data_IF_676955379704
#
_entry.id   IF_676955379704
#
_cell.length_a   1.000
_cell.length_b   1.000
_cell.length_c   1.000
_cell.angle_alpha   90.00
_cell.angle_beta   90.00
_cell.angle_gamma   90.00
#
_symmetry.space_group_name_H-M   'P 1'
#
loop_
_entity.id
_entity.type
_entity.pdbx_description
1 polymer ?
#
# COMPACT_ATOMS: atom_id res chain seq x y z
N UNK A 1 -8.49 3.49 -6.02
CA UNK A 1 -8.26 2.52 -4.83
C UNK A 1 -8.75 1.20 -4.79
N UNK A 2 -8.36 0.42 -4.08
CA UNK A 2 -8.45 -1.51 -4.53
C UNK A 2 -9.42 -1.97 -4.50
N UNK A 3 -10.07 -1.35 -3.33
CA UNK A 3 -12.02 -0.96 -2.96
C UNK A 3 -12.87 -1.43 -4.43
N UNK A 4 -12.43 -0.50 -5.20
CA UNK A 4 -12.90 -0.32 -6.71
C UNK A 4 -12.79 -1.86 -7.49
N UNK A 5 -11.64 -2.32 -7.54
CA UNK A 5 -11.33 -3.42 -8.64
C UNK A 5 -11.65 -4.66 -7.85
N UNK A 6 -11.62 -4.80 -6.55
CA UNK A 6 -11.95 -5.83 -5.61
C UNK A 6 -13.37 -5.55 -4.52
N UNK A 7 -14.62 -5.53 -5.16
CA UNK A 7 -15.72 -5.31 -4.65
C UNK A 7 -16.08 -6.74 -3.46
N UNK A 8 -16.21 -5.73 -2.27
CA UNK A 8 -16.38 -6.67 -0.74
C UNK A 8 -15.09 -7.18 -0.26
N UNK A 9 -13.95 -6.81 -0.78
CA UNK A 9 -12.51 -7.39 -0.40
C UNK A 9 -12.38 -6.76 0.90
N UNK A 10 -12.42 -5.79 1.45
CA UNK A 10 -12.12 -4.69 2.76
C UNK A 10 -13.17 -5.00 3.68
N UNK A 11 -14.57 -5.39 3.28
CA UNK A 11 -15.38 -6.20 3.79
C UNK A 11 -15.51 -7.61 4.53
N UNK A 12 -14.88 -8.72 3.88
CA UNK A 12 -14.24 -9.49 3.87
C UNK A 12 -12.96 -9.76 5.02
N UNK A 13 -12.00 -9.13 4.43
CA UNK A 13 -11.03 -8.62 5.63
C UNK A 13 -11.38 -7.84 7.36
N UNK A 14 -12.17 -6.72 7.09
CA UNK A 14 -13.06 -6.56 8.66
C UNK A 14 -13.83 -7.45 9.20
N UNK A 15 -14.41 -8.48 8.73
CA UNK A 15 -15.36 -9.44 9.24
C UNK A 15 -14.48 -11.13 9.82
N UNK A 16 -12.75 -10.98 8.99
CA UNK A 16 -12.59 -12.28 9.11
C UNK A 16 -11.34 -11.54 10.91
N UNK A 17 -10.68 -10.21 10.26
CA UNK A 17 -10.04 -9.43 11.44
C UNK A 17 -10.35 -9.16 12.98
N UNK A 18 -12.08 -9.03 12.54
CA UNK A 18 -12.81 -9.03 14.11
C UNK A 18 -12.96 -9.88 14.82
N UNK A 19 -13.23 -11.33 14.08
CA UNK A 19 -13.21 -12.48 14.42
C UNK A 19 -12.24 -13.06 15.45
N UNK A 20 -11.44 -12.48 14.61
CA UNK A 20 -10.24 -13.29 14.65
C UNK A 20 -9.48 -12.24 16.67
N UNK A 21 -9.78 -10.68 16.72
CA UNK A 21 -9.76 -10.13 17.49
C UNK A 21 -10.51 -10.54 18.44
N UNK A 22 -11.62 -11.08 18.59
CA UNK A 22 -12.96 -11.20 19.51
C UNK A 22 -12.38 -13.22 19.99
N UNK A 23 -11.62 -13.24 19.40
CA UNK A 23 -11.22 -14.79 20.17
C UNK A 23 -10.30 -14.31 20.56
N UNK A 24 -9.27 -14.00 20.07
CA UNK A 24 -7.88 -13.78 20.78
C UNK A 24 -7.54 -13.09 21.56
N UNK A 25 -8.20 -12.08 22.11
CA UNK A 25 -8.15 -10.63 22.62
C UNK A 25 -6.65 -10.14 22.96
N UNK A 26 -5.99 -10.10 21.65
CA UNK A 26 -4.64 -9.37 21.48
C UNK A 26 -4.38 -7.97 22.32
N UNK A 27 -3.60 -7.81 22.78
CA UNK A 27 -3.13 -6.75 23.49
C UNK A 27 -2.46 -5.74 22.04
N UNK A 28 -1.95 -6.38 20.93
CA UNK A 28 -1.13 -5.73 19.55
C UNK A 28 -1.55 -7.23 18.39
N UNK A 29 -1.60 -5.81 17.44
CA UNK A 29 -2.02 -6.77 16.14
C UNK A 29 -1.03 -5.74 15.35
N UNK A 30 -0.35 -6.42 14.74
CA UNK A 30 0.65 -6.11 13.78
C UNK A 30 0.38 -6.72 12.16
N UNK A 31 0.60 -5.85 11.20
CA UNK A 31 0.47 -5.71 10.09
C UNK A 31 1.40 -4.73 9.04
N UNK A 32 1.74 -5.22 7.94
CA UNK A 32 2.93 -4.61 7.33
C UNK A 32 2.16 -3.82 6.05
N UNK A 33 2.71 -2.45 5.97
CA UNK A 33 2.25 -1.49 5.49
C UNK A 33 2.70 -1.53 3.68
N UNK A 34 3.02 -2.58 3.55
CA UNK A 34 2.87 -2.79 2.17
C UNK A 34 1.21 -2.74 1.42
N UNK A 35 0.31 -3.52 2.65
CA UNK A 35 -0.88 -3.54 2.45
C UNK A 35 -1.61 -2.16 3.02
N UNK A 36 -1.25 -1.11 3.11
CA UNK A 36 -1.45 -0.06 3.80
C UNK A 36 -2.90 -0.19 3.71
N UNK A 37 -3.89 0.40 2.85
CA UNK A 37 -5.31 0.24 3.02
C UNK A 37 -5.89 -0.36 4.07
N UNK A 38 -5.29 -1.65 3.96
CA UNK A 38 -5.98 -2.61 4.97
C UNK A 38 -5.83 -2.21 6.33
N UNK A 39 -4.26 -1.77 6.69
CA UNK A 39 -4.11 -1.22 7.96
C UNK A 39 -5.35 -0.17 8.20
N UNK A 40 -5.46 0.89 7.18
CA UNK A 40 -6.39 2.00 7.47
C UNK A 40 -7.85 1.10 7.87
N UNK A 41 -8.24 0.77 6.79
CA UNK A 41 -9.66 0.00 7.23
C UNK A 41 -9.83 -0.81 8.52
N UNK A 42 -8.41 -1.78 9.12
CA UNK A 42 -8.38 -2.52 10.32
C UNK A 42 -8.44 -1.51 11.73
N UNK A 43 -7.53 -0.08 11.20
CA UNK A 43 -8.01 0.78 12.71
C UNK A 43 -9.12 1.23 12.76
N UNK A 44 -10.01 1.18 11.66
CA UNK A 44 -10.93 2.15 11.61
C UNK A 44 -12.33 0.84 12.27
N UNK A 45 -12.08 -0.05 11.83
CA UNK A 45 -13.07 -1.00 12.37
C UNK A 45 -12.60 -1.29 13.94
N UNK A 46 -11.57 -1.39 14.08
CA UNK A 46 -11.36 -1.67 15.70
C UNK A 46 -11.92 -0.11 16.55
N UNK A 47 -11.69 1.00 15.89
CA UNK A 47 -12.50 2.05 16.23
C UNK A 47 -13.91 1.79 16.65
N UNK A 48 -14.65 1.38 15.52
CA UNK A 48 -15.72 1.34 15.16
C UNK A 48 -16.64 0.35 16.81
N UNK A 49 -16.02 -0.86 16.17
CA UNK A 49 -16.05 -2.24 17.05
C UNK A 49 -15.71 -1.98 18.86
N UNK A 50 -14.83 -1.14 18.90
CA UNK A 50 -14.67 -0.86 20.26
C UNK A 50 -13.28 -1.56 21.12
N UNK A 51 -12.51 -1.96 20.03
CA UNK A 51 -11.63 -3.22 20.66
C UNK A 51 -10.68 -2.64 21.25
N UNK A 52 -9.83 -2.71 22.26
CA UNK A 52 -9.13 -2.41 23.21
C UNK A 52 -7.55 -2.75 22.84
N UNK A 53 -6.87 -2.60 21.54
CA UNK A 53 -5.82 -3.08 21.09
C UNK A 53 -5.26 -2.14 20.48
N UNK A 54 -3.94 -2.17 19.99
CA UNK A 54 -3.31 -1.21 19.35
C UNK A 54 -3.32 -1.74 17.96
N UNK A 55 -3.15 -1.37 16.92
CA UNK A 55 -2.89 -1.64 15.69
C UNK A 55 -1.00 -1.16 15.17
N UNK A 56 -0.31 -2.10 15.28
CA UNK A 56 1.57 -1.30 14.99
C UNK A 56 1.63 -2.09 13.80
N UNK A 57 1.30 -0.98 12.56
CA UNK A 57 1.96 -0.66 11.61
C UNK A 57 3.75 -1.37 10.94
N UNK A 58 3.80 -2.43 10.15
CA UNK A 58 5.72 -2.61 10.39
C UNK A 58 6.05 -2.31 8.96
N UNK A 59 7.51 -1.85 9.09
CA UNK A 59 8.31 -1.71 7.70
C UNK A 59 7.88 -2.12 6.57
N UNK A 60 7.79 -2.01 5.14
CA UNK A 60 8.01 -3.23 4.02
C UNK A 60 8.74 -4.10 3.96
N UNK A 61 8.89 -5.05 4.43
CA UNK A 61 10.33 -6.08 3.92
C UNK A 61 10.51 -6.49 2.93
N UNK A 62 11.62 -6.16 2.12
CA UNK A 62 12.08 -6.07 1.29
C UNK A 62 13.01 -7.31 0.79
N UNK A 63 13.13 -7.61 -0.64
CA UNK A 63 14.66 -8.55 -1.14
C UNK A 63 15.71 -7.99 -1.49
N UNK A 64 17.09 -8.19 -1.08
CA UNK A 64 18.21 -7.25 -1.38
C UNK A 64 18.24 -6.39 -2.76
N UNK A 65 17.23 -6.71 -3.78
CA UNK A 65 17.38 -5.89 -4.59
C UNK A 65 15.88 -4.91 -4.36
N UNK A 66 15.49 -4.61 -3.78
CA UNK A 66 14.26 -3.94 -3.69
C UNK A 66 12.61 -4.34 -3.55
N UNK A 67 12.70 -5.33 -3.99
CA UNK A 67 11.01 -6.07 -4.37
C UNK A 67 10.81 -6.09 -2.94
N UNK A 68 9.20 -5.94 -3.02
CA UNK A 68 8.63 -6.13 -1.67
C UNK A 68 8.38 -7.35 -1.75
N UNK A 69 8.84 -8.38 -0.33
CA UNK A 69 8.63 -9.46 -0.21
C UNK A 69 7.25 -9.63 -0.30
N UNK A 70 6.75 -10.97 -1.31
CA UNK A 70 5.06 -11.79 -0.98
C UNK A 70 5.59 -13.20 -1.66
N UNK A 71 4.78 -14.16 -0.88
CA UNK A 71 4.84 -15.25 -1.66
C UNK A 71 4.29 -15.60 -2.97
N UNK A 72 3.77 -14.06 -3.77
CA UNK A 72 3.24 -14.16 -4.93
C UNK A 72 4.53 -14.15 -5.99
N UNK A 73 5.60 -13.34 -5.43
CA UNK A 73 6.79 -13.24 -5.79
C UNK A 73 7.12 -14.48 -6.83
N UNK A 74 6.79 -15.62 -6.16
CA UNK A 74 6.93 -17.12 -6.83
C UNK A 74 6.31 -17.66 -8.49
N UNK A 75 5.36 -16.69 -8.87
CA UNK A 75 4.62 -16.61 -9.65
C UNK A 75 5.10 -15.63 -10.82
N UNK A 76 6.18 -14.92 -10.45
CA UNK A 76 6.68 -14.20 -12.13
C UNK A 76 7.72 -15.19 -12.59
N UNK A 77 7.99 -14.75 -14.09
CA UNK A 77 8.85 -15.72 -14.61
C UNK A 77 10.29 -14.91 -14.29
N UNK A 78 11.34 -15.90 -14.73
CA UNK A 78 12.70 -15.13 -14.33
C UNK A 78 13.04 -13.88 -14.85
N UNK A 79 12.18 -13.49 -16.25
CA UNK A 79 12.10 -11.86 -17.20
C UNK A 79 11.18 -11.24 -15.96
N UNK A 80 10.05 -11.48 -15.83
CA UNK A 80 9.26 -10.59 -15.32
C UNK A 80 10.03 -10.76 -13.63
N UNK A 81 10.83 -11.43 -12.93
CA UNK A 81 11.07 -10.95 -11.50
C UNK A 81 12.18 -10.55 -11.51
N UNK A 82 13.30 -9.99 -13.23
CA UNK A 82 14.36 -8.97 -12.98
C UNK A 82 13.83 -7.61 -13.01
N UNK A 83 12.92 -7.08 -13.98
CA UNK A 83 12.17 -6.17 -13.73
C UNK A 83 11.41 -5.62 -12.58
N UNK A 84 10.68 -6.81 -12.09
CA UNK A 84 9.81 -6.13 -10.56
C UNK A 84 10.47 -5.22 -9.92
N UNK A 85 11.42 -5.29 -9.17
CA UNK A 85 12.46 -4.19 -8.85
C UNK A 85 12.08 -3.21 -8.92
N UNK A 86 11.79 -2.51 -10.19
CA UNK A 86 11.59 -1.33 -10.92
C UNK A 86 10.62 0.22 -10.30
N UNK A 87 9.71 -1.09 -9.76
CA UNK A 87 8.80 -0.28 -9.42
C UNK A 87 9.30 0.37 -8.29
N UNK A 88 9.81 -0.56 -7.10
CA UNK A 88 10.23 0.23 -5.73
C UNK A 88 10.93 1.69 -6.01
N UNK A 89 12.02 1.15 -7.27
CA UNK A 89 12.53 2.47 -7.40
C UNK A 89 12.31 3.92 -8.12
N UNK A 90 11.27 3.22 -8.70
CA UNK A 90 9.79 4.43 -9.96
C UNK A 90 9.14 5.11 -8.22
N UNK A 91 8.69 4.22 -7.18
CA UNK A 91 8.30 4.53 -6.14
C UNK A 91 9.01 5.85 -5.32
N UNK A 92 10.64 4.96 -5.02
CA UNK A 92 11.19 6.24 -4.25
C UNK A 92 11.37 7.34 -4.99
N UNK A 93 11.87 7.35 -6.51
CA UNK A 93 12.13 8.68 -7.03
C UNK A 93 11.22 9.39 -6.85
N UNK A 94 9.71 8.92 -7.00
CA UNK A 94 8.22 9.78 -7.07
C UNK A 94 8.34 10.65 -6.05
N UNK A 95 8.71 10.29 -4.66
CA UNK A 95 8.88 11.03 -3.53
C UNK A 95 9.66 12.13 -3.36
N UNK A 96 10.90 11.76 -4.34
CA UNK A 96 11.47 13.02 -4.66
C UNK A 96 10.92 14.36 -5.32
N UNK A 97 10.22 13.22 -6.78
CA UNK A 97 9.94 13.92 -7.67
C UNK A 97 8.47 15.34 -7.05
N UNK A 98 7.73 14.87 -5.92
CA UNK A 98 6.39 14.96 -5.99
C UNK A 98 6.69 16.56 -4.76
N UNK A 99 8.14 16.14 -4.19
CA UNK A 99 8.55 18.00 -3.31
C UNK A 99 8.57 18.85 -4.14
N UNK A 100 9.14 19.20 -5.31
CA UNK A 100 8.64 20.71 -6.39
C UNK A 100 7.82 19.81 -7.45
N UNK A 101 6.68 19.12 -7.21
CA UNK A 101 5.78 18.88 -8.29
C UNK A 101 4.32 18.61 -7.83
N UNK A 102 3.59 18.62 -8.67
CA UNK A 102 2.01 18.82 -8.35
C UNK A 102 1.92 17.23 -8.10
N UNK A 103 0.64 16.86 -7.10
CA UNK A 103 0.02 15.53 -6.89
C UNK A 103 -0.36 14.74 -8.55
N UNK A 104 -0.75 15.61 -9.57
CA UNK A 104 -1.16 14.70 -11.02
C UNK A 104 -0.01 14.99 -11.64
N UNK A 105 0.98 15.81 -11.46
CA UNK A 105 2.31 15.29 -12.21
C UNK A 105 3.01 14.49 -11.56
N UNK A 106 2.95 14.20 -10.53
CA UNK A 106 3.57 12.80 -9.66
C UNK A 106 2.91 11.57 -10.23
N UNK A 107 1.30 11.68 -10.18
CA UNK A 107 0.74 10.46 -10.47
C UNK A 107 1.31 10.46 -12.06
N UNK A 108 1.22 11.26 -12.99
CA UNK A 108 1.91 11.36 -14.09
C UNK A 108 3.05 10.38 -14.58
N UNK A 109 3.83 11.06 -13.56
CA UNK A 109 5.08 10.44 -13.45
C UNK A 109 5.42 9.16 -13.15
N UNK A 110 4.62 8.54 -12.29
CA UNK A 110 4.57 6.95 -11.83
C UNK A 110 3.95 5.94 -12.89
N UNK A 111 2.76 6.68 -13.49
CA UNK A 111 2.11 5.72 -14.61
C UNK A 111 3.34 5.34 -15.77
N UNK A 112 4.12 7.18 -16.60
CA UNK A 112 4.62 6.87 -17.13
C UNK A 112 5.83 5.89 -17.32
N UNK A 113 6.51 6.25 -15.93
CA UNK A 113 7.85 5.40 -15.61
C UNK A 113 7.76 3.79 -15.35
N UNK A 114 6.49 3.29 -14.99
CA UNK A 114 6.37 1.97 -14.78
C UNK A 114 6.19 1.33 -15.88
N UNK A 115 5.14 1.99 -17.12
CA UNK A 115 4.34 1.43 -18.08
C UNK A 115 5.39 1.29 -19.19
N UNK A 116 6.95 2.08 -18.91
CA UNK A 116 7.90 1.69 -19.66
C UNK A 116 8.39 0.46 -19.79
N UNK A 117 8.21 -0.41 -19.11
CA UNK A 117 8.94 -1.77 -18.55
C UNK A 117 7.87 -2.55 -19.39
N UNK A 118 8.54 -3.56 -20.01
CA UNK A 118 7.81 -4.77 -20.48
C UNK A 118 7.40 -5.29 -19.10
N UNK A 119 6.29 -6.25 -19.50
CA UNK A 119 5.33 -6.82 -18.82
C UNK A 119 4.51 -6.28 -17.64
N UNK A 120 5.02 -4.71 -17.53
CA UNK A 120 4.01 -3.80 -16.18
C UNK A 120 3.08 -3.09 -17.06
N UNK A 121 2.13 -2.96 -16.09
CA UNK A 121 0.73 -1.92 -16.49
C UNK A 121 0.41 -1.45 -15.35
N UNK A 122 0.50 -0.17 -14.92
CA UNK A 122 -0.46 0.26 -14.25
C UNK A 122 -1.78 0.82 -14.00
N UNK A 123 -2.43 -0.72 -13.06
CA UNK A 123 -4.10 -0.60 -12.88
C UNK A 123 -4.34 1.03 -12.46
N UNK A 124 -3.78 1.32 -11.07
CA UNK A 124 -4.10 2.75 -10.43
C UNK A 124 -2.65 2.73 -9.63
N UNK A 125 -2.72 3.97 -9.65
CA UNK A 125 -1.43 4.68 -8.88
C UNK A 125 -2.56 6.41 -8.28
N UNK A 126 -2.61 6.26 -6.89
CA UNK A 126 -3.32 7.51 -6.23
C UNK A 126 -2.48 7.95 -5.31
N UNK A 127 -2.08 8.95 -4.84
CA UNK A 127 -1.82 9.90 -3.54
C UNK A 127 -2.59 9.99 -2.90
N UNK A 128 -2.71 9.76 -1.68
CA UNK A 128 -4.01 9.83 -0.30
C UNK A 128 -3.24 9.91 0.87
N UNK A 129 -4.17 11.11 1.46
CA UNK A 129 -4.06 11.22 2.93
C UNK A 129 -3.72 9.75 3.76
N UNK A 130 -2.63 9.43 4.49
CA UNK A 130 -2.35 8.40 5.49
C UNK A 130 -2.65 8.12 6.76
N UNK A 131 -4.44 8.76 6.95
CA UNK A 131 -5.14 8.35 7.61
C UNK A 131 -6.57 8.63 7.27
N UNK A 132 -6.86 9.15 6.55
CA UNK A 132 -8.34 9.35 5.85
C UNK A 132 -8.97 8.70 5.25
N UNK A 133 -7.33 7.91 3.76
CA UNK A 133 -7.54 7.99 2.54
C UNK A 133 -8.29 8.50 1.63
N UNK A 134 -8.36 9.73 1.92
CA UNK A 134 -9.25 10.69 0.99
C UNK A 134 -7.89 10.86 0.27
N UNK A 135 -8.66 10.95 -1.59
CA UNK A 135 -7.22 12.01 -2.20
C UNK A 135 -6.85 12.89 -2.04
N UNK A 136 -5.17 13.27 -1.75
CA UNK A 136 -4.49 14.37 -2.21
C UNK A 136 -4.84 15.55 -3.15
N UNK A 137 -5.22 16.70 -2.64
CA UNK A 137 -5.70 17.83 -3.39
C UNK A 137 -4.14 18.55 -3.17
N UNK A 138 -3.44 18.29 -2.41
CA UNK A 138 -2.18 19.69 -2.14
C UNK A 138 -0.95 18.90 -2.12
N UNK A 139 -0.12 19.93 -2.35
CA UNK A 139 1.01 19.61 -2.64
C UNK A 139 1.65 18.41 -0.90
N UNK A 140 2.61 17.93 -1.39
CA UNK A 140 3.03 16.87 -0.46
C UNK A 140 4.08 17.27 0.09
N UNK A 141 3.88 18.11 1.61
CA UNK A 141 4.36 19.13 2.26
C UNK A 141 5.44 17.49 2.81
N UNK A 142 4.49 16.08 3.26
CA UNK A 142 5.91 15.29 4.39
C UNK A 142 5.89 14.22 3.43
N UNK A 143 6.54 13.59 2.82
CA UNK A 143 6.85 12.27 2.38
C UNK A 143 6.02 11.16 3.13
N UNK A 144 4.87 9.87 2.75
CA UNK A 144 4.38 9.37 3.42
C UNK A 144 4.81 8.48 3.14
N UNK A 145 5.35 7.64 4.35
CA UNK A 145 6.49 6.61 3.87
C UNK A 145 5.79 5.65 3.35
N UNK A 146 6.44 4.93 2.15
CA UNK A 146 5.67 3.87 1.77
C UNK A 146 6.29 2.24 2.00
#
# INVERSE_FOLDING_TARGET
>A
MEGKFRPGHFNGVAQIVSKLFSFVTPDRAYFGEKDFQQIAVIRRMVELEGFKLEIVACPIKREDDGLALSSRNVRLTPEQRKIAPNIAKVMAESCIFAQSHTVAETIQYVVSNVNRFPFMEVEYYEIVDGYTLQLSLIHISEPTRL
#
